data_IF_449747928086
#
_entry.id   IF_449747928086
#
_cell.length_a   1.000
_cell.length_b   1.000
_cell.length_c   1.000
_cell.angle_alpha   90.00
_cell.angle_beta   90.00
_cell.angle_gamma   90.00
#
_symmetry.space_group_name_H-M   'P 1'
#
loop_
_entity.id
_entity.type
_entity.pdbx_description
1 polymer ?
#
# COMPACT_ATOMS: atom_id res chain seq x y z
N UNK A 1 20.84 -4.87 -1.62
CA UNK A 1 19.62 -5.35 -2.59
C UNK A 1 19.28 -3.89 -3.67
N UNK A 2 19.13 -4.45 -5.22
CA UNK A 2 19.42 -2.99 -6.41
C UNK A 2 17.54 -2.90 -6.78
N UNK A 3 17.44 -1.65 -7.47
CA UNK A 3 16.41 -1.76 -7.50
C UNK A 3 15.62 -2.86 -8.97
N UNK A 4 16.69 -3.32 -9.80
CA UNK A 4 16.30 -4.31 -10.85
C UNK A 4 15.54 -5.37 -9.96
N UNK A 5 16.42 -5.86 -8.04
CA UNK A 5 15.86 -7.03 -8.06
C UNK A 5 14.56 -6.74 -7.21
N UNK A 6 13.88 -6.09 -7.27
CA UNK A 6 12.60 -5.20 -6.86
C UNK A 6 11.75 -5.74 -8.36
N UNK A 7 11.88 -5.25 -9.36
CA UNK A 7 11.10 -5.44 -10.40
C UNK A 7 11.31 -6.68 -11.04
N UNK A 8 11.95 -7.38 -10.83
CA UNK A 8 12.21 -8.59 -11.00
C UNK A 8 11.29 -9.71 -10.07
N UNK A 9 10.75 -8.98 -8.73
CA UNK A 9 10.05 -10.04 -7.99
C UNK A 9 8.92 -9.55 -8.30
N UNK A 10 8.44 -8.33 -8.69
CA UNK A 10 7.02 -7.99 -9.48
C UNK A 10 6.40 -8.39 -10.56
N UNK A 11 7.67 -8.61 -11.31
CA UNK A 11 7.44 -9.59 -12.54
C UNK A 11 7.09 -11.00 -12.80
N UNK A 12 7.69 -11.40 -11.38
CA UNK A 12 7.35 -12.97 -10.69
C UNK A 12 6.19 -13.57 -10.64
N UNK A 13 5.52 -11.78 -10.05
CA UNK A 13 3.91 -11.34 -9.67
C UNK A 13 2.88 -11.61 -10.33
N UNK A 14 3.38 -11.31 -12.27
CA UNK A 14 2.89 -11.65 -13.01
C UNK A 14 2.35 -12.52 -13.58
N UNK A 15 2.86 -13.44 -13.28
CA UNK A 15 3.17 -14.61 -14.40
C UNK A 15 2.88 -16.07 -14.65
N UNK A 16 1.79 -16.16 -13.14
CA UNK A 16 1.71 -17.22 -12.51
C UNK A 16 0.04 -17.25 -12.24
N UNK A 17 -0.68 -18.40 -12.60
CA UNK A 17 -2.22 -18.84 -12.35
C UNK A 17 -2.22 -18.99 -10.64
N UNK A 18 -2.33 -17.83 -10.02
CA UNK A 18 -2.02 -18.31 -8.30
C UNK A 18 -3.26 -18.80 -7.22
N UNK A 19 -3.02 -19.33 -6.28
CA UNK A 19 -3.83 -19.84 -5.43
C UNK A 19 -3.07 -18.49 -4.15
N UNK A 20 -4.39 -17.91 -3.02
CA UNK A 20 -4.05 -16.59 -2.69
C UNK A 20 -2.84 -16.94 -1.56
N UNK A 21 -2.07 -18.08 -1.40
CA UNK A 21 -1.48 -18.31 -0.15
C UNK A 21 -0.33 -18.19 -0.73
N UNK A 22 0.36 -18.31 -2.52
CA UNK A 22 1.23 -18.04 -3.17
C UNK A 22 1.34 -16.72 -3.13
N UNK A 23 0.38 -15.84 -3.39
CA UNK A 23 0.46 -14.22 -3.91
C UNK A 23 0.97 -13.85 -2.37
N UNK A 24 0.21 -13.89 -1.24
CA UNK A 24 1.27 -13.21 0.16
C UNK A 24 2.63 -14.03 -0.21
N UNK A 25 3.58 -14.83 -0.57
CA UNK A 25 4.37 -15.13 -0.44
C UNK A 25 5.19 -14.84 -1.74
N UNK A 26 4.98 -14.33 -2.84
CA UNK A 26 5.47 -13.49 -3.40
C UNK A 26 5.37 -11.59 -3.29
N UNK A 27 4.03 -11.38 -2.36
CA UNK A 27 4.05 -9.95 -2.07
C UNK A 27 5.18 -9.83 -1.02
N UNK A 28 5.49 -10.76 -0.17
CA UNK A 28 6.78 -10.93 0.63
C UNK A 28 8.18 -10.73 0.04
N UNK A 29 8.03 -11.48 -1.11
CA UNK A 29 9.42 -11.21 -1.66
C UNK A 29 9.93 -10.10 -2.17
N UNK A 30 8.61 -9.24 -2.95
CA UNK A 30 9.08 -7.99 -3.18
C UNK A 30 9.07 -7.01 -1.87
N UNK A 31 8.64 -7.41 -1.00
CA UNK A 31 9.23 -6.27 0.20
C UNK A 31 10.80 -6.61 0.73
N UNK A 32 10.55 -8.22 0.71
CA UNK A 32 12.12 -8.49 1.02
C UNK A 32 13.15 -7.71 0.24
N UNK A 33 12.75 -7.35 -1.33
CA UNK A 33 14.20 -6.88 -2.10
C UNK A 33 14.09 -5.42 -1.77
N UNK A 34 13.86 -4.56 -0.66
CA UNK A 34 13.41 -3.50 -0.13
C UNK A 34 15.23 -3.67 0.80
N UNK A 35 15.54 -5.07 1.32
CA UNK A 35 16.78 -4.98 2.20
C UNK A 35 15.98 -5.49 3.32
N UNK A 36 16.81 -5.61 4.58
CA UNK A 36 16.68 -5.82 5.92
C UNK A 36 15.58 -4.58 6.63
N UNK A 37 14.63 -4.45 6.59
CA UNK A 37 13.46 -2.84 6.50
C UNK A 37 13.36 -3.41 8.13
N UNK A 38 13.66 -4.26 9.19
CA UNK A 38 13.69 -4.10 10.47
C UNK A 38 15.11 -3.59 10.56
N UNK A 39 16.10 -3.79 10.26
CA UNK A 39 17.65 -3.31 11.03
C UNK A 39 17.97 -2.31 10.25
N UNK A 40 17.98 -1.77 9.05
CA UNK A 40 18.46 -0.25 8.51
C UNK A 40 17.06 0.39 8.19
N UNK A 41 17.11 1.87 8.57
CA UNK A 41 16.01 3.00 8.84
C UNK A 41 15.85 3.37 7.81
N UNK A 42 17.12 3.06 6.22
CA UNK A 42 16.66 3.44 4.78
C UNK A 42 16.43 2.73 4.06
N UNK A 43 16.16 1.25 4.07
CA UNK A 43 15.60 0.46 3.69
C UNK A 43 14.16 0.53 4.81
N UNK A 44 13.91 0.55 5.45
CA UNK A 44 12.58 0.73 5.89
C UNK A 44 11.61 1.88 5.67
N UNK A 45 12.05 3.28 5.48
CA UNK A 45 11.80 4.58 4.93
C UNK A 45 11.64 4.14 3.09
N UNK A 46 12.52 3.72 2.58
CA UNK A 46 12.01 3.02 0.76
C UNK A 46 10.71 2.52 1.19
N UNK A 47 11.01 1.45 2.17
CA UNK A 47 9.46 0.62 1.55
C UNK A 47 8.14 0.94 1.93
N UNK A 48 8.45 2.15 2.98
CA UNK A 48 6.92 2.81 3.63
C UNK A 48 6.86 3.80 2.51
N UNK A 49 7.73 4.53 1.95
CA UNK A 49 7.62 5.17 0.53
C UNK A 49 6.87 4.70 -0.47
N UNK A 50 7.31 3.39 -0.57
CA UNK A 50 6.81 2.74 -1.88
C UNK A 50 5.03 2.55 -2.06
N UNK A 51 4.90 1.74 -0.49
CA UNK A 51 3.80 1.27 -0.02
C UNK A 51 2.59 2.29 -0.09
N UNK A 52 3.46 3.52 0.33
CA UNK A 52 2.62 5.00 0.51
C UNK A 52 2.28 5.47 -0.88
N UNK A 53 2.84 5.13 -1.87
CA UNK A 53 2.66 5.44 -3.28
C UNK A 53 1.65 5.02 -3.83
N UNK A 54 1.52 3.29 -3.59
CA UNK A 54 1.29 2.01 -3.71
C UNK A 54 -0.57 2.52 -3.08
N UNK A 55 -1.15 2.80 -2.05
CA UNK A 55 -2.07 2.93 -1.00
C UNK A 55 -2.57 3.80 -1.90
N UNK A 56 -1.88 5.48 -1.83
CA UNK A 56 -2.28 6.35 -2.43
C UNK A 56 -2.86 7.02 -4.07
N UNK A 57 -2.11 5.84 -4.89
CA UNK A 57 -2.95 5.49 -6.05
C UNK A 57 -4.26 5.49 -6.16
N UNK A 58 -4.92 4.75 -5.19
CA UNK A 58 -6.87 4.33 -4.70
C UNK A 58 -7.46 5.31 -3.82
N UNK A 59 -6.64 5.60 -2.93
CA UNK A 59 -7.60 6.42 -1.42
C UNK A 59 -8.35 7.31 -2.69
N UNK A 60 -8.11 7.64 -3.73
CA UNK A 60 -9.11 8.90 -4.08
C UNK A 60 -10.85 7.83 -5.05
N UNK A 61 -10.33 7.28 -4.80
CA UNK A 61 -11.56 5.90 -4.94
C UNK A 61 -12.93 5.87 -3.60
N UNK A 62 -11.82 5.69 -2.95
CA UNK A 62 -13.21 5.64 -2.02
C UNK A 62 -13.72 6.69 -1.24
N UNK A 63 -13.28 7.82 -2.03
CA UNK A 63 -14.63 9.10 -1.88
C UNK A 63 -15.36 9.40 -2.66
N UNK A 64 -15.05 8.68 -4.20
CA UNK A 64 -15.54 9.14 -5.53
C UNK A 64 -16.57 7.99 -5.39
N UNK A 65 -16.90 6.61 -4.82
CA UNK A 65 -17.65 5.75 -4.36
C UNK A 65 -18.58 6.26 -3.15
N UNK A 66 -18.46 7.18 -2.55
CA UNK A 66 -19.47 8.33 -1.88
C UNK A 66 -19.33 7.40 0.08
N UNK A 67 -18.28 7.05 0.12
CA UNK A 67 -17.34 7.12 1.37
C UNK A 67 -17.71 7.91 2.32
N UNK A 68 -18.18 8.02 3.37
CA UNK A 68 -18.06 9.02 4.29
C UNK A 68 -17.08 9.15 5.37
N UNK A 69 -16.34 8.33 5.51
CA UNK A 69 -14.96 8.20 6.52
C UNK A 69 -13.75 9.11 5.81
N UNK A 70 -13.31 9.66 5.99
CA UNK A 70 -11.50 9.70 5.33
C UNK A 70 -10.49 9.08 6.07
N UNK A 71 -10.45 7.96 6.86
CA UNK A 71 -9.45 6.76 7.47
C UNK A 71 -8.70 7.03 6.35
N UNK A 72 -8.55 6.31 5.40
CA UNK A 72 -7.57 5.96 3.63
C UNK A 72 -6.86 6.71 3.92
N UNK A 73 -7.30 7.91 3.53
CA UNK A 73 -6.79 9.50 3.21
C UNK A 73 -6.28 9.71 4.44
N UNK A 74 -6.51 9.95 5.38
CA UNK A 74 -5.55 10.54 6.42
C UNK A 74 -4.53 9.52 6.69
N UNK A 75 -4.83 8.31 6.27
CA UNK A 75 -3.21 7.20 6.54
C UNK A 75 -2.82 7.86 5.85
N UNK A 76 -2.79 7.56 4.69
CA UNK A 76 -2.04 8.38 4.13
C UNK A 76 -0.95 9.61 3.70
N UNK A 77 -2.12 10.39 4.04
CA UNK A 77 -1.42 11.86 4.80
C UNK A 77 -0.68 12.25 6.07
N UNK A 78 -0.89 11.20 6.67
CA UNK A 78 0.15 11.35 8.00
C UNK A 78 1.22 10.16 7.97
N UNK A 79 1.28 9.53 7.09
CA UNK A 79 2.35 8.62 6.66
C UNK A 79 3.23 9.37 5.83
N UNK A 80 2.78 10.22 4.79
CA UNK A 80 3.43 11.14 4.14
C UNK A 80 3.95 12.20 4.89
N UNK A 81 3.19 12.89 6.07
CA UNK A 81 3.90 13.51 7.43
C UNK A 81 5.26 13.23 8.11
N UNK A 82 5.45 12.02 8.20
CA UNK A 82 6.07 10.96 8.98
C UNK A 82 7.66 11.04 8.04
N UNK A 83 6.75 10.76 6.85
CA UNK A 83 8.47 10.42 5.96
C UNK A 83 8.72 12.04 5.42
N UNK A 84 8.10 12.78 5.93
CA UNK A 84 9.08 14.21 5.88
C UNK A 84 9.39 14.52 6.46
N UNK A 85 8.35 15.09 7.96
CA UNK A 85 9.13 15.77 9.71
C UNK A 85 9.80 13.72 10.03
N UNK A 86 10.04 13.17 10.17
CA UNK A 86 10.28 11.93 10.86
C UNK A 86 9.32 12.04 12.13
N UNK A 87 8.33 12.44 12.37
CA UNK A 87 7.29 12.49 13.50
C UNK A 87 6.27 12.17 13.48
N UNK A 88 4.82 11.29 14.13
CA UNK A 88 4.12 11.00 13.95
C UNK A 88 2.83 12.01 14.41
N UNK A 89 2.07 12.18 13.60
CA UNK A 89 0.63 12.82 13.67
C UNK A 89 -0.31 12.40 15.56
N UNK A 90 -0.44 13.40 15.86
CA UNK A 90 -1.40 13.06 17.23
C UNK A 90 -2.71 12.22 16.64
N UNK A 91 -2.57 11.31 17.50
CA UNK A 91 -3.42 10.03 16.87
C UNK A 91 -3.54 8.99 15.90
N UNK A 92 -2.20 8.45 15.61
CA UNK A 92 -1.95 8.66 14.37
C UNK A 92 -1.99 6.94 14.78
N UNK A 93 -1.82 6.26 15.56
CA UNK A 93 -2.87 5.04 16.48
C UNK A 93 -3.46 4.74 16.17
N UNK A 94 -4.88 5.30 15.86
CA UNK A 94 -6.50 4.82 15.33
C UNK A 94 -6.44 4.90 14.11
N UNK A 95 -5.38 5.37 13.22
CA UNK A 95 -5.56 5.15 11.84
C UNK A 95 -5.01 3.90 11.61
N UNK A 96 -4.07 3.01 11.98
CA UNK A 96 -3.63 1.63 12.25
C UNK A 96 -5.03 0.43 12.57
N UNK A 97 -6.25 1.22 12.64
CA UNK A 97 -7.38 0.34 12.74
C UNK A 97 -8.09 0.58 11.27
N UNK A 98 -8.27 -0.44 10.67
CA UNK A 98 -9.45 -0.16 9.78
C UNK A 98 -11.08 0.51 9.79
N UNK A 99 -11.51 0.58 8.73
CA UNK A 99 -12.83 1.77 8.88
C UNK A 99 -13.87 0.87 8.19
N UNK A 100 -14.68 0.45 8.44
CA UNK A 100 -15.61 -0.25 7.38
C UNK A 100 -16.34 0.80 6.66
N UNK A 101 -16.50 0.59 5.18
CA UNK A 101 -16.94 1.50 4.33
C UNK A 101 -18.62 1.75 4.86
N UNK A 102 -18.91 2.90 4.91
CA UNK A 102 -19.76 3.44 5.76
C UNK A 102 -20.64 4.88 3.91
N UNK A 103 -21.74 4.73 3.69
CA UNK A 103 -22.38 4.93 2.71
C UNK A 103 -23.58 5.35 2.85
N UNK A 104 -24.13 6.46 2.78
CA UNK A 104 -25.11 7.62 3.54
C UNK A 104 -25.95 6.88 4.70
N UNK A 105 -24.76 6.77 5.59
CA UNK A 105 -24.99 6.26 7.23
C UNK A 105 -25.00 4.65 7.32
N UNK A 106 -25.09 3.63 5.96
CA UNK A 106 -25.31 2.40 5.98
C UNK A 106 -23.84 1.75 5.56
N UNK A 107 -23.67 0.63 6.26
CA UNK A 107 -22.71 0.05 6.04
C UNK A 107 -22.81 -0.50 4.21
N UNK A 108 -22.11 -0.42 3.55
CA UNK A 108 -21.62 -0.70 2.25
C UNK A 108 -21.27 -2.37 2.22
N UNK A 109 -22.48 -3.03 1.36
CA UNK A 109 -23.15 -4.50 1.47
C UNK A 109 -23.17 -4.87 -0.06
N UNK A 110 -22.53 -4.15 -1.15
CA UNK A 110 -22.56 -4.35 -2.53
C UNK A 110 -21.78 -4.88 -2.91
N UNK A 111 -21.41 -4.93 -4.32
CA UNK A 111 -20.07 -5.39 -4.74
C UNK A 111 -18.92 -4.38 -4.74
N UNK A 112 -19.38 -2.99 -4.37
CA UNK A 112 -18.06 -2.18 -3.87
C UNK A 112 -17.27 -2.43 -2.58
N UNK A 113 -18.02 -3.63 -1.62
CA UNK A 113 -17.60 -4.06 -0.11
C UNK A 113 -16.48 -4.31 0.04
N UNK A 114 -15.73 -5.06 -1.02
CA UNK A 114 -14.59 -6.58 -1.37
C UNK A 114 -13.73 -5.28 -1.77
N UNK A 115 -13.92 -4.79 -2.33
CA UNK A 115 -12.61 -3.70 -2.48
C UNK A 115 -12.43 -2.61 -2.00
N UNK A 116 -13.31 -2.03 -1.11
CA UNK A 116 -13.03 -0.53 -0.55
C UNK A 116 -12.86 -1.39 1.20
N UNK A 117 -13.39 -2.61 1.53
CA UNK A 117 -12.28 -3.23 2.73
C UNK A 117 -11.30 -3.53 2.46
N UNK A 118 -10.59 -4.19 1.32
CA UNK A 118 -9.26 -3.99 1.43
C UNK A 118 -8.84 -3.19 1.24
N UNK A 119 -8.75 -1.81 0.70
CA UNK A 119 -8.48 -0.27 0.66
C UNK A 119 -8.31 0.46 1.53
N UNK A 120 -9.23 -0.23 2.97
CA UNK A 120 -9.16 0.37 4.08
C UNK A 120 -8.60 -0.78 5.00
N UNK A 121 -8.16 -1.86 4.60
CA UNK A 121 -6.90 -2.81 5.40
C UNK A 121 -5.66 -2.34 4.92
N UNK A 122 -5.51 -1.97 3.18
CA UNK A 122 -4.35 -1.56 2.74
C UNK A 122 -3.53 -0.33 3.61
N UNK A 123 -4.60 1.01 3.68
CA UNK A 123 -4.55 2.37 4.35
C UNK A 123 -4.05 1.87 5.86
N UNK A 124 -4.79 1.33 6.38
CA UNK A 124 -4.59 0.91 8.31
C UNK A 124 -3.24 0.19 8.22
N UNK A 125 -3.33 -0.62 7.41
CA UNK A 125 -1.76 -1.41 7.61
C UNK A 125 -0.49 -0.67 7.13
N UNK A 126 -0.75 -0.13 6.57
CA UNK A 126 0.84 1.60 6.14
C UNK A 126 0.74 2.10 7.09
N UNK A 127 -0.53 2.50 7.91
CA UNK A 127 -0.10 3.43 8.85
C UNK A 127 1.00 2.62 10.00
N UNK A 128 0.44 0.84 10.45
CA UNK A 128 0.53 0.13 11.26
C UNK A 128 2.11 0.07 10.85
N UNK A 129 2.20 -0.51 9.50
CA UNK A 129 3.81 -0.78 8.75
C UNK A 129 5.28 0.47 9.52
N UNK A 130 4.15 1.37 9.59
CA UNK A 130 5.75 2.40 10.12
C UNK A 130 6.02 2.71 11.31
N UNK A 131 5.11 1.80 12.55
CA UNK A 131 5.58 1.58 14.03
C UNK A 131 6.10 0.19 13.62
N UNK A 132 5.77 -1.01 13.04
CA UNK A 132 6.06 -2.39 13.04
C UNK A 132 7.38 -2.62 12.44
N UNK A 133 7.88 -1.95 11.48
CA UNK A 133 8.50 -2.46 10.15
C UNK A 133 8.24 -4.12 9.85
N UNK A 134 7.12 -4.58 10.40
CA UNK A 134 6.86 -5.73 9.61
C UNK A 134 7.08 -6.12 8.38
N UNK A 135 7.65 -7.33 7.77
CA UNK A 135 7.46 -7.44 6.38
C UNK A 135 6.06 -8.16 6.13
N UNK A 136 5.39 -8.48 7.40
CA UNK A 136 3.92 -9.29 6.83
C UNK A 136 3.27 -8.06 6.99
N UNK A 137 3.29 -7.20 7.28
CA UNK A 137 2.14 -5.94 7.30
C UNK A 137 2.18 -5.37 5.87
N UNK A 138 3.74 -5.34 5.43
CA UNK A 138 4.22 -4.28 4.16
C UNK A 138 3.31 -5.67 2.88
N UNK A 139 3.59 -7.02 3.09
CA UNK A 139 3.36 -7.66 2.08
C UNK A 139 1.83 -7.21 1.99
N UNK A 140 0.78 -7.76 2.96
CA UNK A 140 -0.57 -7.61 3.19
C UNK A 140 -1.05 -6.33 2.70
N UNK A 141 -0.14 -5.09 2.68
CA UNK A 141 -1.02 -4.50 1.97
C UNK A 141 -0.95 -4.34 0.53
N UNK A 142 0.34 -4.84 -0.37
CA UNK A 142 0.12 -5.29 -1.37
C UNK A 142 -0.58 -6.10 -2.05
N UNK A 143 -1.00 -7.25 -1.01
CA UNK A 143 -2.04 -7.54 -1.82
C UNK A 143 -3.07 -7.34 -1.39
N UNK A 144 -3.72 -7.03 -0.37
CA UNK A 144 -5.22 -6.22 -0.36
C UNK A 144 -5.28 -4.86 -1.56
N UNK A 145 -4.10 -4.73 -1.64
CA UNK A 145 -4.19 -3.35 -3.52
C UNK A 145 -4.31 -4.23 -4.74
N UNK A 146 -3.46 -5.70 -4.76
CA UNK A 146 -3.89 -5.67 -5.98
C UNK A 146 -5.39 -6.44 -5.65
N UNK A 147 -6.25 -7.33 -4.74
CA UNK A 147 -7.57 -7.69 -4.58
C UNK A 147 -8.26 -6.18 -4.90
N UNK A 148 -8.05 -5.22 -4.30
CA UNK A 148 -8.83 -4.21 -4.83
C UNK A 148 -8.93 -3.67 -6.36
N UNK A 149 -7.62 -3.71 -6.84
CA UNK A 149 -7.57 -3.33 -8.17
C UNK A 149 -8.42 -4.87 -9.08
N UNK A 150 -8.37 -6.19 -8.74
CA UNK A 150 -8.98 -7.15 -9.46
C UNK A 150 -10.86 -7.02 -9.38
N UNK A 151 -11.08 -6.33 -8.10
CA UNK A 151 -12.36 -6.04 -7.47
C UNK A 151 -13.13 -4.86 -8.38
N UNK A 152 -12.01 -4.54 -9.68
CA UNK A 152 -12.63 -3.25 -10.21
C UNK A 152 -12.55 -1.89 -9.89
N UNK A 153 -11.72 -1.83 -8.32
CA UNK A 153 -11.33 -0.91 -7.93
C UNK A 153 -10.25 0.48 -8.87
N UNK A 154 -10.83 1.43 -9.44
CA UNK A 154 -10.36 2.16 -10.75
C UNK A 154 -9.07 3.06 -10.06
N UNK A 155 -7.78 2.93 -10.24
CA UNK A 155 -6.40 3.63 -10.08
C UNK A 155 -6.69 5.17 -10.55
N UNK A 156 -6.00 6.17 -10.03
CA UNK A 156 -6.33 7.30 -10.92
C UNK A 156 -5.82 7.73 -12.24
N UNK A 157 -4.76 7.05 -12.58
CA UNK A 157 -4.17 6.86 -13.84
C UNK A 157 -4.85 5.94 -14.73
N UNK A 158 -5.35 5.01 -14.30
CA UNK A 158 -5.84 3.93 -15.44
C UNK A 158 -4.90 3.04 -15.71
N UNK A 159 -3.58 2.98 -15.80
CA UNK A 159 -2.93 1.70 -15.82
C UNK A 159 -3.04 0.68 -14.58
N UNK A 160 -2.74 -0.71 -15.50
CA UNK A 160 -2.87 -1.77 -14.83
C UNK A 160 -1.74 -1.80 -13.43
N UNK A 161 -1.83 -2.56 -12.24
CA UNK A 161 -1.63 -2.47 -10.42
C UNK A 161 0.03 -2.64 -11.13
N UNK A 162 0.59 -4.09 -11.61
CA UNK A 162 1.68 -4.11 -11.86
C UNK A 162 2.47 -3.60 -12.82
N UNK A 163 1.84 -3.00 -14.00
CA UNK A 163 2.89 -2.31 -15.30
C UNK A 163 3.26 -0.73 -14.06
N UNK A 164 2.10 -0.07 -13.57
CA UNK A 164 2.37 1.21 -12.58
C UNK A 164 3.41 0.85 -11.56
N UNK A 165 3.36 -0.71 -10.53
CA UNK A 165 4.37 -0.52 -9.65
C UNK A 165 5.87 -0.24 -10.42
N UNK A 166 6.16 -0.97 -11.34
CA UNK A 166 7.49 -1.30 -12.02
C UNK A 166 7.69 0.04 -12.45
N UNK A 167 6.85 0.88 -13.32
CA UNK A 167 7.26 2.13 -14.29
C UNK A 167 7.23 3.29 -13.79
N UNK A 168 6.53 3.16 -11.69
CA UNK A 168 6.32 4.65 -11.44
C UNK A 168 6.36 4.10 -9.65
N UNK A 169 5.90 2.83 -9.30
CA UNK A 169 5.64 2.68 -7.82
C UNK A 169 7.34 2.64 -7.63
N UNK A 170 8.10 1.42 -8.25
CA UNK A 170 9.48 1.53 -7.80
C UNK A 170 10.30 2.74 -8.01
N UNK A 171 10.43 3.26 -9.29
CA UNK A 171 11.52 4.71 -8.72
C UNK A 171 10.97 5.32 -7.77
N UNK A 172 10.03 5.65 -7.67
CA UNK A 172 9.02 7.10 -5.77
C UNK A 172 9.77 6.15 -5.12
N UNK A 173 10.31 5.12 -4.66
CA UNK A 173 10.97 4.40 -3.06
C UNK A 173 12.37 4.90 -3.05
N UNK A 174 13.13 5.02 -4.26
CA UNK A 174 14.30 5.53 -4.83
C UNK A 174 14.96 6.95 -4.59
N UNK A 175 13.63 8.02 -5.06
CA UNK A 175 13.66 9.01 -5.70
C UNK A 175 14.20 10.07 -4.55
N UNK A 176 14.55 10.25 -3.81
CA UNK A 176 15.49 10.69 -2.49
C UNK A 176 16.86 10.23 -2.28
N UNK A 177 16.99 8.92 -2.77
CA UNK A 177 18.41 8.44 -3.01
C UNK A 177 19.36 10.01 -3.74
N UNK A 178 20.00 11.11 -3.32
CA UNK A 178 20.76 12.06 -3.77
C UNK A 178 22.10 11.22 -4.31
N UNK A 179 22.28 11.21 -5.87
CA UNK A 179 23.37 10.40 -6.46
C UNK A 179 24.45 10.93 -5.45
N UNK A 180 24.85 10.13 -4.44
CA UNK A 180 26.37 9.77 -3.52
C UNK A 180 27.34 9.42 -4.32
#
# INVERSE_FOLDING_TARGET
>A
MSREDTIAAIERFTDFDIDEDDDLAIAREVVASFEDIRRDPAAHQRAVRFLCACVKRYVWTWKSLGCESDSPVASVDAVQHWLDSGEFMDGFDRLCWPVAPVRNGEPVVDCDEPALSDLSNASSRLAYFCVTRSSTDAAAILVSLFWADAEGLQPQDGEGFFDWLIATGVPIAWSNEKSG
#
